data_IF_629464195305
#
_entry.id   IF_629464195305
#
_cell.length_a   1.000
_cell.length_b   1.000
_cell.length_c   1.000
_cell.angle_alpha   90.00
_cell.angle_beta   90.00
_cell.angle_gamma   90.00
#
_symmetry.space_group_name_H-M   'P 1'
#
loop_
_entity.id
_entity.type
_entity.pdbx_description
1 polymer ?
2 water ?
#
# COMPACT_ATOMS: atom_id res chain seq x y z
N UNK A 4 -5.55 14.09 -19.55
CA UNK A 4 -4.64 14.70 -18.53
C UNK A 4 -3.78 13.69 -17.80
N UNK A 5 -2.56 14.11 -17.50
CA UNK A 5 -1.49 13.25 -17.00
C UNK A 5 -1.21 13.48 -15.49
N UNK A 6 -1.81 14.54 -14.94
CA UNK A 6 -1.62 14.99 -13.57
C UNK A 6 -1.76 13.86 -12.53
N UNK A 7 -2.85 13.12 -12.59
CA UNK A 7 -3.16 12.12 -11.60
C UNK A 7 -2.32 10.83 -11.78
N UNK A 8 -2.25 10.31 -12.99
CA UNK A 8 -1.46 9.11 -13.24
C UNK A 8 0.00 9.34 -12.86
N UNK A 9 0.49 10.55 -13.12
CA UNK A 9 1.86 10.92 -12.73
C UNK A 9 2.09 11.02 -11.22
N UNK A 10 1.11 11.51 -10.47
CA UNK A 10 1.21 11.50 -8.98
C UNK A 10 1.10 10.08 -8.40
N UNK A 11 0.17 9.31 -8.99
CA UNK A 11 -0.15 7.94 -8.63
C UNK A 11 0.96 6.95 -8.86
N UNK A 12 1.88 7.28 -9.79
CA UNK A 12 2.92 6.37 -10.29
C UNK A 12 4.33 6.79 -9.92
N UNK A 13 4.46 7.93 -9.25
CA UNK A 13 5.75 8.48 -8.87
C UNK A 13 6.46 7.55 -7.87
N UNK A 14 7.78 7.68 -7.84
CA UNK A 14 8.61 6.96 -6.90
C UNK A 14 8.10 7.30 -5.51
N UNK A 15 7.80 6.27 -4.74
CA UNK A 15 7.24 6.46 -3.39
C UNK A 15 5.86 7.09 -3.32
N UNK A 16 5.11 7.04 -4.43
CA UNK A 16 3.66 7.33 -4.44
C UNK A 16 2.88 6.44 -3.43
N UNK A 17 3.43 5.27 -3.14
CA UNK A 17 2.78 4.31 -2.29
C UNK A 17 2.92 4.59 -0.82
N UNK A 18 3.75 5.55 -0.43
CA UNK A 18 4.16 5.69 0.97
C UNK A 18 4.15 7.13 1.42
N UNK A 19 3.49 7.43 2.53
CA UNK A 19 3.83 8.61 3.32
C UNK A 19 5.33 8.57 3.69
N UNK A 20 6.00 9.72 3.67
CA UNK A 20 7.43 9.74 3.85
C UNK A 20 7.88 11.15 4.16
N UNK A 21 9.09 11.29 4.72
CA UNK A 21 9.64 12.62 4.99
C UNK A 21 11.18 12.60 5.03
N UNK A 22 11.77 13.77 4.86
CA UNK A 22 13.17 13.95 5.03
C UNK A 22 13.46 14.37 6.46
N UNK A 23 14.39 13.64 7.07
CA UNK A 23 14.83 13.83 8.43
C UNK A 23 16.38 14.01 8.42
N UNK A 24 16.85 15.05 9.12
CA UNK A 24 18.27 15.19 9.44
C UNK A 24 18.57 14.34 10.67
N UNK A 25 19.68 13.60 10.63
CA UNK A 25 20.09 12.84 11.80
C UNK A 25 21.41 13.31 12.42
N UNK A 26 21.31 14.20 13.43
CA UNK A 26 22.38 14.89 14.15
C UNK A 26 23.51 13.97 14.55
N UNK A 27 23.17 12.74 14.93
CA UNK A 27 24.14 11.81 15.50
C UNK A 27 24.82 10.98 14.41
N UNK A 28 24.29 11.05 13.20
CA UNK A 28 24.97 10.46 12.05
C UNK A 28 25.48 11.58 11.17
N UNK A 29 26.20 12.50 11.80
CA UNK A 29 26.90 13.61 11.14
C UNK A 29 26.05 14.56 10.34
N UNK A 30 24.78 14.71 10.72
CA UNK A 30 23.90 15.67 10.06
C UNK A 30 23.31 15.15 8.77
N UNK A 31 23.58 13.88 8.44
CA UNK A 31 23.09 13.25 7.19
C UNK A 31 21.57 13.27 7.14
N UNK A 32 21.03 13.50 5.96
CA UNK A 32 19.61 13.39 5.76
C UNK A 32 19.30 11.98 5.27
N UNK A 33 18.19 11.43 5.78
CA UNK A 33 17.63 10.17 5.36
C UNK A 33 16.17 10.45 5.03
N UNK A 34 15.52 9.50 4.39
CA UNK A 34 14.11 9.56 4.14
C UNK A 34 13.47 8.43 4.94
N UNK A 35 12.46 8.78 5.70
CA UNK A 35 11.67 7.83 6.45
C UNK A 35 10.33 7.66 5.76
N UNK A 36 9.96 6.40 5.51
CA UNK A 36 8.69 6.06 4.90
C UNK A 36 7.89 5.21 5.90
N UNK A 37 6.56 5.27 5.88
CA UNK A 37 5.73 4.33 6.61
C UNK A 37 6.08 2.90 6.14
N UNK A 38 5.88 1.88 7.00
CA UNK A 38 6.16 0.52 6.54
C UNK A 38 5.20 0.01 5.50
N UNK A 39 5.72 -0.88 4.66
CA UNK A 39 4.95 -1.50 3.65
C UNK A 39 4.06 -2.52 4.33
N UNK A 40 3.03 -2.99 3.62
CA UNK A 40 2.20 -4.07 4.18
C UNK A 40 2.93 -5.40 4.28
N UNK A 41 3.99 -5.56 3.48
CA UNK A 41 4.91 -6.71 3.50
C UNK A 41 5.86 -6.67 4.71
N UNK A 42 5.92 -5.52 5.38
CA UNK A 42 6.72 -5.38 6.59
C UNK A 42 5.84 -5.42 7.84
N UNK A 43 4.72 -4.72 7.82
CA UNK A 43 3.76 -4.89 8.90
C UNK A 43 3.34 -6.36 8.97
N UNK A 44 3.36 -7.03 7.81
CA UNK A 44 3.26 -8.48 7.70
C UNK A 44 4.14 -9.17 8.76
N UNK A 45 5.45 -9.12 8.55
CA UNK A 45 6.38 -9.80 9.43
C UNK A 45 6.29 -9.31 10.89
N UNK A 46 6.03 -8.02 11.09
CA UNK A 46 5.99 -7.47 12.45
C UNK A 46 5.04 -8.18 13.40
N UNK A 47 3.84 -8.55 12.95
CA UNK A 47 2.90 -9.31 13.82
C UNK A 47 3.11 -10.84 13.68
N UNK A 48 3.99 -11.23 12.77
CA UNK A 48 4.45 -12.60 12.60
C UNK A 48 5.58 -12.87 13.61
N UNK A 49 6.43 -11.85 13.81
CA UNK A 49 7.44 -11.92 14.86
C UNK A 49 6.76 -11.85 16.23
N UNK A 50 5.94 -10.82 16.47
CA UNK A 50 5.33 -10.61 17.80
C UNK A 50 4.40 -11.76 18.20
N UNK A 58 4.18 -20.06 28.00
CA UNK A 58 4.30 -18.85 28.95
C UNK A 58 5.71 -18.28 28.56
N UNK A 59 5.79 -16.95 28.32
CA UNK A 59 7.05 -16.26 27.86
C UNK A 59 7.91 -15.71 29.03
N UNK A 60 9.22 -15.93 29.00
CA UNK A 60 10.03 -15.24 29.97
C UNK A 60 10.06 -13.74 29.54
N UNK A 61 10.37 -12.88 30.54
CA UNK A 61 10.46 -11.42 30.35
C UNK A 61 11.50 -11.02 29.30
N UNK A 62 12.65 -11.68 29.30
CA UNK A 62 13.73 -11.37 28.35
C UNK A 62 13.41 -11.89 26.92
N UNK A 63 12.67 -13.00 26.85
CA UNK A 63 12.17 -13.53 25.60
C UNK A 63 11.16 -12.56 24.99
N UNK A 64 10.24 -12.02 25.81
CA UNK A 64 9.35 -10.94 25.39
C UNK A 64 10.08 -9.71 24.80
N UNK A 65 11.05 -9.14 25.54
CA UNK A 65 11.94 -8.06 25.03
C UNK A 65 12.80 -8.40 23.82
N UNK A 66 13.24 -9.64 23.71
CA UNK A 66 14.13 -10.01 22.60
C UNK A 66 13.37 -10.01 21.27
N UNK A 67 12.18 -10.61 21.30
CA UNK A 67 11.38 -10.73 20.10
C UNK A 67 10.80 -9.38 19.67
N UNK A 68 10.56 -8.48 20.62
CA UNK A 68 10.15 -7.12 20.28
C UNK A 68 11.27 -6.35 19.61
N UNK A 69 12.49 -6.63 20.06
CA UNK A 69 13.67 -6.10 19.43
C UNK A 69 13.82 -6.61 18.00
N UNK A 70 13.81 -7.92 17.80
CA UNK A 70 13.76 -8.54 16.48
C UNK A 70 12.72 -7.98 15.54
N UNK A 71 11.50 -7.83 16.05
CA UNK A 71 10.40 -7.24 15.29
C UNK A 71 10.67 -5.79 14.97
N UNK A 72 11.22 -5.04 15.95
CA UNK A 72 11.54 -3.63 15.73
C UNK A 72 12.58 -3.52 14.61
N UNK A 73 13.63 -4.33 14.66
CA UNK A 73 14.64 -4.17 13.60
C UNK A 73 14.10 -4.41 12.18
N UNK A 74 13.10 -5.30 12.03
CA UNK A 74 12.42 -5.66 10.77
C UNK A 74 11.62 -4.52 10.21
N UNK A 75 10.89 -3.84 11.08
CA UNK A 75 10.24 -2.62 10.68
C UNK A 75 11.29 -1.57 10.32
N UNK A 76 12.36 -1.47 11.11
CA UNK A 76 13.39 -0.43 10.88
C UNK A 76 14.02 -0.49 9.50
N UNK A 77 14.42 -1.70 9.13
CA UNK A 77 15.04 -1.96 7.88
C UNK A 77 14.11 -1.53 6.73
N UNK A 78 12.82 -1.61 6.96
CA UNK A 78 11.86 -1.31 5.96
C UNK A 78 11.54 0.18 5.87
N UNK A 79 11.59 0.88 7.00
CA UNK A 79 11.27 2.30 6.96
C UNK A 79 12.39 3.21 6.48
N UNK A 80 13.64 2.75 6.58
CA UNK A 80 14.81 3.65 6.42
C UNK A 80 15.34 3.67 5.01
N UNK A 81 15.35 4.86 4.42
CA UNK A 81 15.70 5.06 3.02
C UNK A 81 16.74 6.17 2.92
N UNK A 82 17.51 6.14 1.83
CA UNK A 82 18.39 7.25 1.50
C UNK A 82 17.60 8.38 0.80
N UNK A 83 18.26 9.49 0.46
CA UNK A 83 17.56 10.64 -0.13
C UNK A 83 17.06 10.41 -1.58
N UNK A 84 17.65 9.43 -2.26
CA UNK A 84 17.14 8.99 -3.56
C UNK A 84 16.02 7.98 -3.40
N UNK A 85 15.47 7.91 -2.19
CA UNK A 85 14.27 7.11 -1.87
C UNK A 85 14.50 5.61 -2.11
N UNK A 86 15.75 5.22 -1.91
CA UNK A 86 16.22 3.85 -1.97
C UNK A 86 16.46 3.27 -0.56
N UNK A 87 16.14 1.96 -0.36
CA UNK A 87 16.40 1.22 0.89
C UNK A 87 17.87 1.28 1.32
N UNK A 88 18.15 1.57 2.58
CA UNK A 88 19.53 1.45 3.06
C UNK A 88 19.96 -0.03 3.22
N UNK A 89 19.06 -0.85 3.79
CA UNK A 89 19.32 -2.23 4.14
C UNK A 89 18.33 -3.07 3.40
N UNK A 90 18.76 -4.24 2.92
CA UNK A 90 17.80 -5.22 2.45
C UNK A 90 17.25 -6.03 3.65
N UNK A 91 16.10 -6.64 3.40
CA UNK A 91 15.53 -7.70 4.27
C UNK A 91 16.59 -8.70 4.73
N UNK A 92 17.53 -9.04 3.84
CA UNK A 92 18.53 -10.05 4.11
C UNK A 92 19.58 -9.72 5.16
N UNK A 93 19.74 -8.44 5.50
CA UNK A 93 20.71 -8.08 6.53
C UNK A 93 20.09 -7.68 7.85
N UNK A 94 18.95 -8.30 8.17
CA UNK A 94 18.26 -8.07 9.42
C UNK A 94 19.18 -8.36 10.59
N UNK A 95 19.78 -9.54 10.56
CA UNK A 95 20.67 -10.05 11.58
C UNK A 95 21.93 -9.20 11.79
N UNK A 96 22.51 -8.69 10.70
CA UNK A 96 23.59 -7.70 10.74
C UNK A 96 23.15 -6.44 11.48
N UNK A 97 21.94 -5.94 11.17
CA UNK A 97 21.41 -4.71 11.80
C UNK A 97 21.06 -4.93 13.27
N UNK A 98 20.50 -6.09 13.59
CA UNK A 98 20.20 -6.49 14.97
C UNK A 98 21.36 -6.32 15.98
N UNK A 99 22.60 -6.63 15.58
CA UNK A 99 23.73 -6.47 16.51
C UNK A 99 24.20 -5.03 16.80
N UNK A 100 23.84 -4.08 15.95
CA UNK A 100 24.21 -2.69 16.17
C UNK A 100 23.03 -1.80 16.51
N UNK A 101 21.81 -2.34 16.43
CA UNK A 101 20.61 -1.57 16.68
C UNK A 101 20.60 -0.97 18.10
N UNK A 102 20.47 0.36 18.15
CA UNK A 102 20.43 1.05 19.42
C UNK A 102 19.55 2.27 19.36
N UNK A 103 19.80 3.24 20.25
CA UNK A 103 18.93 4.40 20.50
C UNK A 103 18.53 5.24 19.27
N UNK A 104 19.48 5.53 18.38
CA UNK A 104 19.19 6.29 17.18
C UNK A 104 18.23 5.56 16.24
N UNK A 105 18.55 4.30 15.91
CA UNK A 105 17.72 3.47 15.06
C UNK A 105 16.29 3.40 15.61
N UNK A 106 16.18 3.22 16.90
CA UNK A 106 14.89 3.03 17.51
C UNK A 106 14.08 4.33 17.54
N UNK A 107 14.77 5.47 17.66
CA UNK A 107 14.15 6.80 17.58
C UNK A 107 13.74 7.12 16.13
N UNK A 108 14.50 6.62 15.16
CA UNK A 108 14.14 6.76 13.75
C UNK A 108 12.95 5.86 13.39
N UNK A 109 12.90 4.64 13.91
CA UNK A 109 11.71 3.83 13.77
C UNK A 109 10.44 4.54 14.26
N UNK A 110 10.48 5.10 15.47
CA UNK A 110 9.32 5.81 16.04
C UNK A 110 8.85 6.97 15.18
N UNK A 111 9.77 7.83 14.78
CA UNK A 111 9.51 8.91 13.87
C UNK A 111 8.81 8.37 12.60
N UNK A 112 9.31 7.26 12.03
CA UNK A 112 8.65 6.66 10.84
C UNK A 112 7.21 6.17 11.10
N UNK A 113 6.99 5.51 12.23
CA UNK A 113 5.66 5.05 12.65
C UNK A 113 4.71 6.22 12.96
N UNK A 114 5.23 7.39 13.33
CA UNK A 114 4.44 8.64 13.45
C UNK A 114 3.68 9.05 12.17
N UNK A 115 4.13 8.58 11.01
CA UNK A 115 3.53 8.99 9.75
C UNK A 115 2.17 8.37 9.54
N UNK A 116 1.97 7.18 10.09
CA UNK A 116 0.68 6.49 10.02
C UNK A 116 -0.31 7.14 10.97
N UNK A 117 0.18 7.71 12.07
CA UNK A 117 -0.70 8.34 13.07
C UNK A 117 -1.45 9.60 12.57
N UNK B 3 -40.13 -15.69 -21.43
CA UNK B 3 -40.69 -15.03 -20.21
C UNK B 3 -39.87 -15.36 -18.95
N UNK B 4 -39.77 -16.63 -18.57
CA UNK B 4 -38.79 -17.04 -17.56
C UNK B 4 -37.38 -17.04 -18.22
N UNK B 5 -37.37 -17.36 -19.50
CA UNK B 5 -36.14 -17.19 -20.27
C UNK B 5 -35.76 -15.73 -20.44
N UNK B 6 -36.72 -14.82 -20.60
CA UNK B 6 -36.34 -13.41 -20.71
C UNK B 6 -35.89 -12.79 -19.39
N UNK B 7 -36.52 -13.21 -18.28
CA UNK B 7 -36.13 -12.81 -16.92
C UNK B 7 -34.71 -13.26 -16.57
N UNK B 8 -34.36 -14.51 -16.88
CA UNK B 8 -33.02 -15.03 -16.63
C UNK B 8 -32.01 -14.22 -17.39
N UNK B 9 -32.29 -13.95 -18.66
CA UNK B 9 -31.43 -13.12 -19.48
C UNK B 9 -31.30 -11.72 -18.95
N UNK B 10 -32.42 -11.19 -18.43
CA UNK B 10 -32.41 -9.88 -17.77
C UNK B 10 -31.52 -9.89 -16.53
N UNK B 11 -31.64 -10.95 -15.73
CA UNK B 11 -30.89 -11.16 -14.50
C UNK B 11 -29.45 -11.50 -14.76
N UNK B 12 -29.16 -12.06 -15.94
CA UNK B 12 -27.82 -12.43 -16.34
C UNK B 12 -27.05 -11.33 -17.06
N UNK B 13 -27.71 -10.26 -17.49
CA UNK B 13 -26.99 -9.19 -18.22
C UNK B 13 -25.98 -8.39 -17.39
N UNK B 14 -24.81 -8.19 -17.97
CA UNK B 14 -23.83 -7.22 -17.48
C UNK B 14 -24.39 -5.79 -17.59
N UNK B 15 -24.34 -5.05 -16.48
CA UNK B 15 -25.06 -3.77 -16.38
C UNK B 15 -24.23 -2.57 -15.96
N UNK B 16 -23.29 -2.76 -15.05
CA UNK B 16 -22.61 -1.64 -14.38
C UNK B 16 -23.55 -0.95 -13.37
N UNK B 17 -23.67 0.38 -13.44
CA UNK B 17 -24.43 1.15 -12.43
C UNK B 17 -23.76 1.17 -11.05
N UNK B 18 -22.44 1.00 -11.02
CA UNK B 18 -21.69 0.91 -9.77
C UNK B 18 -21.73 2.17 -8.88
N UNK B 19 -21.56 1.96 -7.56
CA UNK B 19 -21.31 3.05 -6.60
C UNK B 19 -19.98 3.76 -6.96
N UNK B 20 -20.00 5.09 -7.00
CA UNK B 20 -18.78 5.92 -7.16
C UNK B 20 -18.61 6.87 -5.98
N UNK B 21 -17.35 7.13 -5.61
CA UNK B 21 -17.01 8.06 -4.55
C UNK B 21 -15.83 8.95 -4.90
N UNK B 22 -15.95 10.23 -4.61
CA UNK B 22 -14.91 11.22 -4.83
C UNK B 22 -14.17 11.47 -3.52
N UNK B 23 -12.88 11.21 -3.54
CA UNK B 23 -12.03 11.49 -2.39
C UNK B 23 -10.79 12.24 -2.85
N UNK B 24 -10.21 13.04 -1.97
CA UNK B 24 -8.95 13.67 -2.30
C UNK B 24 -7.84 12.92 -1.59
N UNK B 25 -6.63 12.98 -2.14
CA UNK B 25 -5.48 12.26 -1.58
C UNK B 25 -4.32 13.20 -1.22
N UNK B 26 -4.15 13.46 0.09
CA UNK B 26 -3.15 14.41 0.58
C UNK B 26 -1.71 14.01 0.29
N UNK B 27 -1.45 12.72 0.16
CA UNK B 27 -0.12 12.26 -0.25
C UNK B 27 0.19 12.64 -1.68
N UNK B 28 -0.84 12.91 -2.48
CA UNK B 28 -0.66 13.25 -3.87
C UNK B 28 -1.17 14.70 -4.09
N UNK B 29 -0.52 15.62 -3.40
CA UNK B 29 -0.80 17.06 -3.47
C UNK B 29 -2.31 17.42 -3.38
N UNK B 30 -3.08 16.66 -2.63
CA UNK B 30 -4.52 16.89 -2.54
C UNK B 30 -5.33 16.52 -3.78
N UNK B 31 -4.79 15.71 -4.69
CA UNK B 31 -5.47 15.41 -5.97
C UNK B 31 -6.78 14.67 -5.70
N UNK B 32 -7.72 14.88 -6.59
CA UNK B 32 -9.04 14.38 -6.46
C UNK B 32 -9.11 13.09 -7.26
N UNK B 33 -9.78 12.11 -6.71
CA UNK B 33 -9.79 10.77 -7.28
C UNK B 33 -11.27 10.31 -7.23
N UNK B 34 -11.70 9.53 -8.21
CA UNK B 34 -13.00 8.86 -8.14
C UNK B 34 -12.78 7.38 -7.89
N UNK B 35 -13.49 6.82 -6.92
CA UNK B 35 -13.37 5.39 -6.59
C UNK B 35 -14.68 4.68 -6.90
N UNK B 36 -14.58 3.45 -7.39
CA UNK B 36 -15.80 2.68 -7.69
C UNK B 36 -15.64 1.25 -7.16
N UNK B 37 -16.75 0.53 -7.06
CA UNK B 37 -16.70 -0.88 -6.71
C UNK B 37 -15.97 -1.62 -7.81
N UNK B 38 -15.21 -2.67 -7.44
CA UNK B 38 -14.60 -3.48 -8.51
C UNK B 38 -15.63 -4.30 -9.31
N UNK B 39 -15.39 -4.45 -10.60
CA UNK B 39 -16.25 -5.27 -11.42
C UNK B 39 -16.05 -6.73 -11.09
N UNK B 40 -17.12 -7.50 -11.36
CA UNK B 40 -17.07 -8.95 -11.40
C UNK B 40 -15.89 -9.45 -12.21
N UNK B 41 -15.59 -8.80 -13.35
CA UNK B 41 -14.43 -9.18 -14.18
C UNK B 41 -13.08 -9.01 -13.45
N UNK B 42 -12.91 -7.90 -12.74
CA UNK B 42 -11.72 -7.65 -11.91
C UNK B 42 -11.55 -8.70 -10.81
N UNK B 43 -12.66 -9.03 -10.15
CA UNK B 43 -12.72 -10.06 -9.11
C UNK B 43 -12.36 -11.46 -9.65
N UNK B 44 -12.66 -11.71 -10.92
CA UNK B 44 -12.24 -12.99 -11.56
C UNK B 44 -10.72 -13.05 -11.79
N UNK B 45 -10.13 -11.94 -12.21
CA UNK B 45 -8.68 -11.82 -12.36
C UNK B 45 -7.92 -11.81 -11.03
N UNK B 46 -8.50 -11.21 -9.99
CA UNK B 46 -7.94 -11.21 -8.64
C UNK B 46 -7.83 -12.63 -8.05
N UNK B 47 -8.90 -13.41 -8.24
CA UNK B 47 -8.93 -14.83 -7.89
C UNK B 47 -7.82 -15.61 -8.59
N UNK B 48 -7.61 -15.30 -9.87
CA UNK B 48 -6.59 -15.97 -10.68
C UNK B 48 -5.20 -15.71 -10.12
N UNK B 49 -4.95 -14.48 -9.69
CA UNK B 49 -3.67 -14.18 -9.04
C UNK B 49 -3.56 -14.88 -7.66
N UNK B 50 -4.55 -14.66 -6.79
CA UNK B 50 -4.57 -15.23 -5.43
C UNK B 50 -4.24 -16.72 -5.40
N UNK B 51 -4.84 -17.50 -6.32
CA UNK B 51 -4.56 -18.91 -6.44
C UNK B 51 -3.39 -19.16 -7.40
N UNK B 66 4.26 -12.15 -1.69
CA UNK B 66 3.90 -10.98 -2.52
C UNK B 66 2.71 -11.24 -3.46
N UNK B 67 2.08 -12.42 -3.35
CA UNK B 67 1.07 -12.86 -4.33
C UNK B 67 -0.33 -12.31 -4.06
N UNK B 68 -0.66 -12.11 -2.78
CA UNK B 68 -1.85 -11.35 -2.39
C UNK B 68 -1.86 -9.94 -2.94
N UNK B 69 -0.67 -9.35 -3.11
CA UNK B 69 -0.60 -7.97 -3.59
C UNK B 69 -0.56 -7.86 -5.12
N UNK B 70 0.11 -8.77 -5.82
CA UNK B 70 -0.06 -8.81 -7.28
C UNK B 70 -1.56 -8.73 -7.48
N UNK B 71 -2.26 -9.48 -6.61
CA UNK B 71 -3.71 -9.65 -6.68
C UNK B 71 -4.44 -8.36 -6.39
N UNK B 72 -4.11 -7.70 -5.28
CA UNK B 72 -4.78 -6.46 -4.94
C UNK B 72 -4.44 -5.35 -5.92
N UNK B 73 -3.29 -5.43 -6.58
CA UNK B 73 -2.96 -4.49 -7.65
C UNK B 73 -4.03 -4.48 -8.75
N UNK B 74 -4.43 -5.67 -9.23
CA UNK B 74 -5.55 -5.81 -10.19
C UNK B 74 -6.88 -5.24 -9.73
N UNK B 75 -7.24 -5.49 -8.47
CA UNK B 75 -8.43 -4.82 -7.94
C UNK B 75 -8.24 -3.31 -8.00
N UNK B 76 -7.05 -2.84 -7.59
CA UNK B 76 -6.80 -1.40 -7.45
C UNK B 76 -6.90 -0.63 -8.78
N UNK B 77 -6.42 -1.27 -9.84
CA UNK B 77 -6.41 -0.71 -11.19
C UNK B 77 -7.80 -0.66 -11.77
N UNK B 78 -8.67 -1.57 -11.29
CA UNK B 78 -10.05 -1.51 -11.65
C UNK B 78 -10.82 -0.45 -10.87
N UNK B 79 -10.44 -0.17 -9.61
CA UNK B 79 -11.20 0.81 -8.79
C UNK B 79 -10.82 2.29 -8.97
N UNK B 80 -9.58 2.60 -9.34
CA UNK B 80 -9.03 3.96 -9.29
C UNK B 80 -9.24 4.69 -10.59
N UNK B 81 -10.06 5.73 -10.49
CA UNK B 81 -10.59 6.43 -11.63
C UNK B 81 -10.32 7.90 -11.48
N UNK B 82 -10.39 8.57 -12.64
CA UNK B 82 -10.26 10.03 -12.77
C UNK B 82 -11.62 10.68 -12.63
N UNK B 83 -11.63 12.00 -12.61
CA UNK B 83 -12.87 12.75 -12.49
C UNK B 83 -13.90 12.46 -13.57
N UNK B 84 -13.46 11.86 -14.68
CA UNK B 84 -14.33 11.39 -15.77
C UNK B 84 -14.82 9.96 -15.52
N UNK B 85 -14.57 9.44 -14.32
CA UNK B 85 -15.00 8.10 -13.90
C UNK B 85 -14.41 6.96 -14.73
N UNK B 86 -13.27 7.24 -15.39
CA UNK B 86 -12.55 6.23 -16.16
C UNK B 86 -11.30 5.81 -15.40
N UNK B 87 -10.98 4.50 -15.40
CA UNK B 87 -9.80 3.99 -14.72
C UNK B 87 -8.53 4.75 -15.12
N UNK B 88 -7.70 5.15 -14.15
CA UNK B 88 -6.44 5.85 -14.52
C UNK B 88 -5.37 4.95 -15.16
N UNK B 89 -5.30 3.70 -14.71
CA UNK B 89 -4.38 2.69 -15.24
C UNK B 89 -5.13 1.63 -16.05
N UNK B 90 -4.46 1.01 -17.02
CA UNK B 90 -5.05 -0.10 -17.78
C UNK B 90 -4.47 -1.43 -17.31
N UNK B 91 -5.21 -2.52 -17.50
CA UNK B 91 -4.79 -3.87 -17.05
C UNK B 91 -3.39 -4.28 -17.54
N UNK B 92 -2.94 -3.71 -18.66
CA UNK B 92 -1.61 -3.96 -19.19
C UNK B 92 -0.50 -3.30 -18.34
N UNK B 93 -0.88 -2.37 -17.46
CA UNK B 93 0.08 -1.61 -16.65
C UNK B 93 0.22 -2.17 -15.24
N UNK B 94 -0.20 -3.42 -15.08
CA UNK B 94 -0.17 -4.13 -13.81
C UNK B 94 1.25 -4.17 -13.20
N UNK B 95 2.21 -4.70 -13.95
CA UNK B 95 3.60 -4.84 -13.48
C UNK B 95 4.25 -3.53 -13.07
N UNK B 96 3.93 -2.45 -13.78
CA UNK B 96 4.44 -1.13 -13.38
C UNK B 96 3.76 -0.63 -12.12
N UNK B 97 2.46 -0.87 -11.96
CA UNK B 97 1.81 -0.43 -10.72
C UNK B 97 2.34 -1.30 -9.59
N UNK B 98 2.55 -2.59 -9.86
CA UNK B 98 3.15 -3.55 -8.91
C UNK B 98 4.43 -3.07 -8.18
N UNK B 99 5.26 -2.29 -8.87
CA UNK B 99 6.54 -1.87 -8.30
C UNK B 99 6.45 -0.61 -7.46
N UNK B 100 5.41 0.20 -7.67
CA UNK B 100 5.22 1.38 -6.83
C UNK B 100 4.08 1.26 -5.79
N UNK B 101 3.33 0.17 -5.83
CA UNK B 101 2.13 -0.01 -5.03
C UNK B 101 2.50 -0.15 -3.56
N UNK B 102 1.96 0.75 -2.73
CA UNK B 102 2.20 0.70 -1.30
C UNK B 102 0.93 1.00 -0.51
N UNK B 103 1.07 1.20 0.82
CA UNK B 103 -0.07 1.53 1.71
C UNK B 103 -0.97 2.68 1.23
N UNK B 104 -0.42 3.71 0.62
CA UNK B 104 -1.30 4.78 0.09
C UNK B 104 -2.30 4.19 -0.95
N UNK B 105 -1.82 3.36 -1.89
CA UNK B 105 -2.74 2.69 -2.84
C UNK B 105 -3.73 1.74 -2.17
N UNK B 106 -3.29 0.97 -1.19
CA UNK B 106 -4.19 0.03 -0.54
C UNK B 106 -5.20 0.67 0.42
N UNK B 107 -4.86 1.81 0.99
CA UNK B 107 -5.88 2.60 1.71
C UNK B 107 -6.94 3.13 0.74
N UNK B 108 -6.60 3.30 -0.53
CA UNK B 108 -7.59 3.73 -1.54
C UNK B 108 -8.45 2.56 -1.96
N UNK B 109 -7.83 1.39 -2.11
CA UNK B 109 -8.55 0.15 -2.36
C UNK B 109 -9.52 -0.27 -1.24
N UNK B 110 -9.11 -0.17 0.03
CA UNK B 110 -10.03 -0.35 1.18
C UNK B 110 -11.32 0.50 1.10
N UNK B 111 -11.19 1.78 0.76
CA UNK B 111 -12.31 2.71 0.60
C UNK B 111 -13.18 2.37 -0.60
N UNK B 112 -12.58 1.88 -1.69
CA UNK B 112 -13.35 1.39 -2.82
C UNK B 112 -14.10 0.10 -2.50
N UNK B 113 -13.50 -0.79 -1.71
CA UNK B 113 -14.18 -2.02 -1.32
C UNK B 113 -15.31 -1.73 -0.37
N UNK B 114 -15.22 -0.66 0.42
CA UNK B 114 -16.28 -0.27 1.35
C UNK B 114 -17.56 0.12 0.61
N UNK B 115 -17.46 0.47 -0.67
CA UNK B 115 -18.60 0.94 -1.44
C UNK B 115 -19.55 -0.22 -1.80
N UNK B 116 -19.05 -1.44 -1.66
CA UNK B 116 -19.82 -2.62 -2.00
C UNK B 116 -21.00 -2.77 -1.05
N UNK B 117 -22.20 -2.76 -1.64
CA UNK B 117 -23.47 -2.97 -0.95
C UNK B 117 -23.50 -4.43 -0.47
N UNK B 118 -22.76 -4.70 0.59
CA UNK B 118 -22.68 -6.01 1.26
C UNK B 118 -24.00 -6.24 2.04
N UNK B 119 -24.56 -7.46 2.00
CA UNK B 119 -25.78 -7.77 2.80
C UNK B 119 -25.40 -8.17 4.23
N UNK B 120 -26.21 -7.78 5.22
CA UNK B 120 -25.81 -7.90 6.66
C UNK B 120 -25.48 -6.54 7.30
#
# INVERSE_FOLDING_TARGET
GHXSQTLKQLAMAKMAGFRHKTVVVPEWEGVKVVLREPSGEAWLRWQEVVKGGGDDENVSVSEKAHRNLCADVVLFIDVLCDTDKQPVFSVDEEEQVREIYGPVHSRLLKQALDLINNADEAREKSQPPA
GHMSQTLKQLAMAKMAGFRHKTVVVPEWEGVKVVLREPSGEAWLRWQEVVKGGGDDENVSVSEKAHRNLCADVVLFIDVLCDTDKQPVFSVDEEEQVREIYGPVHSRLLKQALDLINNADEAREKSQPPA
#
